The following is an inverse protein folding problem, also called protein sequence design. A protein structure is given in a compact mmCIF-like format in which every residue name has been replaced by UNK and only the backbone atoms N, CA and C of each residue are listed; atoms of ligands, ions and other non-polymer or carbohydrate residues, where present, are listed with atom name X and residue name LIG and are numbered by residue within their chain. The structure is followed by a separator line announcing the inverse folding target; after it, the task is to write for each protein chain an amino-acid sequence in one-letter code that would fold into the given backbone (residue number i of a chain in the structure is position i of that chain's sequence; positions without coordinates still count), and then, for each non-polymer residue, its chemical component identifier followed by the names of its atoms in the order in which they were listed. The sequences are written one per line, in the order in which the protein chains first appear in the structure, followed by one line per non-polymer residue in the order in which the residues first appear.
data_IF_344974516401
#
_entry.id   IF_344974516401
#
_cell.length_a   1.000
_cell.length_b   1.000
_cell.length_c   1.000
_cell.angle_alpha   90.00
_cell.angle_beta   90.00
_cell.angle_gamma   90.00
#
_symmetry.space_group_name_H-M   'P 1'
#
loop_
_entity.id
_entity.type
_entity.pdbx_description
1 polymer ?
#
# COMPACT_ATOMS: atom_id res chain seq x y z
N UNK A 1 20.57 18.06 21.78
CA UNK A 1 21.20 16.65 22.01
C UNK A 1 20.83 15.65 22.04
N UNK A 2 20.69 14.21 21.39
CA UNK A 2 20.11 13.38 20.95
C UNK A 2 21.00 11.88 21.65
N UNK A 3 20.13 11.40 22.50
CA UNK A 3 20.70 10.29 23.53
C UNK A 3 21.46 9.08 22.64
N UNK A 4 22.35 8.73 23.07
CA UNK A 4 22.96 6.87 22.39
C UNK A 4 22.35 5.90 22.92
N UNK A 5 21.19 5.44 22.74
CA UNK A 5 20.38 4.21 23.58
C UNK A 5 20.61 2.70 23.26
N UNK A 6 21.86 2.52 22.94
CA UNK A 6 22.44 1.40 21.76
C UNK A 6 22.47 0.66 23.50
N UNK A 7 22.98 0.93 24.39
CA UNK A 7 23.07 0.48 25.54
C UNK A 7 21.66 -0.26 26.44
N UNK A 8 20.29 0.35 26.30
CA UNK A 8 19.31 0.01 26.62
C UNK A 8 18.98 -1.08 26.71
N UNK A 9 18.29 -1.79 27.66
CA UNK A 9 18.26 -3.03 27.96
C UNK A 9 16.64 -3.14 26.91
N UNK A 10 15.85 -2.38 26.59
CA UNK A 10 14.81 -2.33 26.02
C UNK A 10 14.76 -2.81 24.55
N UNK A 11 16.37 -2.20 23.89
CA UNK A 11 16.55 -2.48 22.31
C UNK A 11 16.69 -3.80 21.71
N UNK A 12 16.94 -4.42 22.97
CA UNK A 12 17.03 -6.15 22.31
C UNK A 12 15.41 -6.86 22.16
N UNK A 13 14.48 -5.80 22.95
CA UNK A 13 13.05 -6.16 22.43
C UNK A 13 12.66 -5.88 21.41
N UNK A 14 13.25 -5.09 20.25
CA UNK A 14 13.05 -4.29 19.46
C UNK A 14 12.87 -5.28 18.28
N UNK A 15 12.05 -5.37 17.35
CA UNK A 15 11.75 -5.87 15.84
C UNK A 15 13.02 -5.74 15.13
N UNK A 16 13.49 -6.81 14.10
CA UNK A 16 15.02 -5.69 13.38
C UNK A 16 14.43 -4.68 12.65
N UNK A 17 12.92 -4.72 11.97
CA UNK A 17 12.32 -3.27 11.20
C UNK A 17 13.08 -2.35 11.91
N UNK A 18 12.11 -2.59 13.12
CA UNK A 18 12.22 -1.27 14.28
C UNK A 18 13.64 -0.73 14.48
N UNK A 19 14.48 -1.90 15.01
CA UNK A 19 15.88 -1.36 15.32
C UNK A 19 16.56 -0.66 14.35
N UNK A 20 16.91 -1.17 12.54
CA UNK A 20 17.04 -1.17 11.31
C UNK A 20 16.74 0.33 11.41
N UNK A 21 15.35 1.27 11.45
CA UNK A 21 15.20 2.60 11.27
C UNK A 21 14.69 3.29 12.37
N UNK A 22 15.78 2.71 13.40
CA UNK A 22 16.32 3.33 14.75
C UNK A 22 17.81 4.03 14.94
N UNK A 23 18.33 3.26 13.95
CA UNK A 23 19.54 2.89 13.91
C UNK A 23 20.42 3.79 13.08
N UNK A 24 21.44 5.14 13.35
CA UNK A 24 22.44 5.84 12.71
C UNK A 24 23.55 5.85 12.61
N UNK A 25 24.38 4.94 11.73
CA UNK A 25 26.03 4.89 12.68
C UNK A 25 26.07 4.18 13.27
N UNK A 26 25.06 2.92 13.07
CA UNK A 26 25.69 1.66 14.50
C UNK A 26 24.68 1.94 15.60
N UNK A 27 23.97 3.63 15.79
CA UNK A 27 23.68 3.90 17.28
C UNK A 27 22.35 3.98 17.00
N UNK A 28 21.47 3.44 18.48
CA UNK A 28 20.15 3.97 18.58
C UNK A 28 19.44 5.20 18.74
N UNK A 29 19.01 5.76 17.98
CA UNK A 29 18.58 7.26 18.70
C UNK A 29 17.38 7.50 19.00
N UNK A 30 16.33 6.59 18.64
CA UNK A 30 14.93 6.71 18.70
C UNK A 30 14.09 5.86 19.02
N UNK A 31 12.86 5.83 19.41
CA UNK A 31 12.25 4.23 19.88
C UNK A 31 11.04 4.37 18.88
N UNK A 32 10.42 3.74 17.81
CA UNK A 32 9.12 3.38 17.23
C UNK A 32 8.41 3.07 18.40
N UNK A 33 6.82 3.87 18.55
CA UNK A 33 6.04 3.85 19.67
C UNK A 33 4.91 2.90 18.65
N UNK A 34 4.86 3.28 17.44
CA UNK A 34 3.75 2.10 16.80
C UNK A 34 4.68 1.83 15.47
N UNK A 35 3.74 0.94 14.41
CA UNK A 35 4.18 0.55 13.05
C UNK A 35 2.82 1.18 12.45
N UNK A 36 2.81 1.80 11.11
CA UNK A 36 1.30 2.15 10.53
C UNK A 36 1.86 1.33 9.39
N UNK A 37 1.05 0.29 8.89
CA UNK A 37 0.77 -0.15 7.82
C UNK A 37 -0.14 0.10 6.50
N UNK A 38 -0.15 -0.11 5.25
CA UNK A 38 -1.19 0.46 4.19
C UNK A 38 -1.51 -1.08 3.82
N UNK A 39 -2.55 -1.03 3.14
CA UNK A 39 -3.58 -2.53 2.80
C UNK A 39 -4.71 -2.22 2.07
N UNK A 40 -5.10 -3.45 1.15
CA UNK A 40 -6.31 -2.91 0.58
C UNK A 40 -7.72 -3.42 1.28
N UNK A 41 -8.39 -2.45 1.53
CA UNK A 41 -9.64 -2.89 2.67
C UNK A 41 -11.16 -3.72 1.61
N UNK A 42 -11.46 -4.65 1.45
CA UNK A 42 -12.28 -5.39 0.54
C UNK A 42 -13.30 -4.92 1.11
N UNK A 43 -14.17 -5.30 -0.17
CA UNK A 43 -15.39 -5.87 0.32
C UNK A 43 -16.26 -7.22 -0.02
N UNK A 44 -16.07 -7.57 1.18
CA UNK A 44 -15.81 -9.27 1.57
C UNK A 44 -17.38 -9.96 0.75
N UNK A 45 -18.18 -8.97 0.91
CA UNK A 45 -19.85 -9.80 0.20
C UNK A 45 -20.07 -9.47 -0.88
N UNK A 46 -19.36 -8.30 -1.54
CA UNK A 46 -19.28 -8.32 -2.97
C UNK A 46 -18.48 -9.11 -3.59
N UNK A 47 -17.74 -9.41 -3.11
CA UNK A 47 -16.44 -10.36 -3.70
C UNK A 47 -17.16 -11.66 -3.76
N UNK A 48 -18.03 -12.06 -2.75
CA UNK A 48 -18.99 -13.76 -2.71
C UNK A 48 -19.74 -12.99 -4.18
N UNK A 49 -20.34 -12.49 -3.81
CA UNK A 49 -21.62 -11.92 -4.83
C UNK A 49 -21.07 -12.89 -6.20
N UNK A 50 -19.86 -12.32 -6.58
CA UNK A 50 -19.24 -13.08 -7.58
C UNK A 50 -17.91 -14.08 -8.05
N UNK A 51 -18.46 -14.53 -6.77
CA UNK A 51 -17.57 -15.75 -6.28
C UNK A 51 -15.90 -15.67 -6.38
N UNK A 52 -15.61 -14.85 -6.38
CA UNK A 52 -14.71 -14.16 -6.45
C UNK A 52 -14.02 -14.45 -4.44
N UNK A 53 -12.55 -14.70 -4.39
CA UNK A 53 -11.75 -14.39 -3.36
C UNK A 53 -10.78 -13.63 -3.10
N UNK A 54 -10.18 -13.44 -2.18
CA UNK A 54 -8.97 -12.66 -1.80
C UNK A 54 -7.82 -13.09 -2.01
N UNK A 55 -7.57 -11.54 -3.32
CA UNK A 55 -6.44 -12.52 -4.12
C UNK A 55 -4.86 -12.50 -2.99
N UNK A 56 -4.32 -13.19 -3.45
CA UNK A 56 -3.03 -13.35 -2.94
C UNK A 56 -1.72 -12.96 -3.49
N UNK A 57 -1.78 -12.47 -5.08
CA UNK A 57 -0.94 -12.12 -5.90
C UNK A 57 -1.30 -11.39 -7.25
N UNK A 58 -0.83 -10.91 -8.07
CA UNK A 58 -0.93 -10.15 -9.25
C UNK A 58 -2.14 -11.12 -10.38
N UNK A 59 -1.33 -11.94 -10.44
CA UNK A 59 -2.55 -12.49 -11.54
C UNK A 59 -4.23 -12.47 -10.81
N UNK A 60 -4.33 -13.02 -9.80
CA UNK A 60 -5.55 -13.09 -8.93
C UNK A 60 -6.26 -11.45 -8.96
N UNK A 61 -5.21 -10.88 -8.65
CA UNK A 61 -5.69 -9.36 -8.60
C UNK A 61 -6.57 -8.83 -9.45
N UNK A 62 -5.49 -9.53 -10.79
CA UNK A 62 -6.36 -8.77 -12.17
C UNK A 62 -7.70 -9.25 -12.41
N UNK A 63 -7.53 -10.73 -12.19
CA UNK A 63 -8.63 -11.49 -11.93
C UNK A 63 -10.12 -10.99 -11.58
N UNK A 64 -9.49 -10.41 -10.35
CA UNK A 64 -11.05 -9.94 -9.29
C UNK A 64 -11.32 -8.72 -10.12
N UNK A 65 -10.63 -7.69 -10.54
CA UNK A 65 -10.38 -6.72 -11.19
C UNK A 65 -11.18 -7.20 -12.03
N UNK A 66 -10.69 -7.99 -13.46
CA UNK A 66 -11.73 -7.94 -14.67
C UNK A 66 -13.24 -8.42 -14.45
N UNK A 67 -13.10 -9.19 -13.16
CA UNK A 67 -14.76 -9.73 -12.93
C UNK A 67 -15.37 -8.89 -12.62
N UNK A 68 -14.97 -7.92 -11.42
CA UNK A 68 -15.53 -7.07 -11.50
C UNK A 68 -16.04 -6.00 -12.22
N UNK A 69 -15.10 -5.54 -13.03
CA UNK A 69 -14.92 -4.21 -13.69
C UNK A 69 -16.63 -5.20 -15.47
N UNK A 70 -16.51 -6.69 -15.63
CA UNK A 70 -17.27 -7.35 -16.48
C UNK A 70 -18.54 -6.63 -16.08
N UNK A 71 -18.75 -6.69 -14.91
CA UNK A 71 -20.22 -7.01 -14.06
C UNK A 71 -20.89 -5.62 -13.88
N UNK A 72 -20.11 -4.26 -14.55
CA UNK A 72 -19.87 -3.09 -14.08
C UNK A 72 -19.71 -2.29 -12.70
N UNK A 73 -19.03 -2.82 -11.76
CA UNK A 73 -18.29 -2.78 -10.77
C UNK A 73 -16.83 -1.95 -10.68
N UNK A 74 -17.46 -0.64 -10.25
CA UNK A 74 -15.54 -0.40 -10.14
C UNK A 74 -14.82 -1.54 -9.11
N UNK A 75 -13.82 -1.73 -9.94
CA UNK A 75 -12.94 -2.25 -9.06
C UNK A 75 -12.29 -1.73 -7.39
N UNK A 76 -11.70 -0.60 -8.08
CA UNK A 76 -10.30 -0.10 -6.84
C UNK A 76 -11.04 2.02 -6.76
N UNK A 77 -11.64 2.10 -5.72
CA UNK A 77 -11.79 3.63 -5.43
C UNK A 77 -10.58 4.22 -4.91
N UNK A 78 -9.85 4.73 -5.79
CA UNK A 78 -8.59 5.47 -5.59
C UNK A 78 -9.11 6.64 -5.80
N UNK A 79 -8.03 7.73 -4.47
CA UNK A 79 -8.31 9.11 -4.83
C UNK A 79 -6.56 9.20 -4.65
N UNK A 80 -6.27 10.83 -5.05
CA UNK A 80 -5.09 10.98 -5.10
C UNK A 80 -4.41 11.37 -3.99
N UNK A 81 -4.50 10.92 -2.59
CA UNK A 81 -3.46 10.43 -1.33
C UNK A 81 -3.22 9.18 -1.53
N UNK A 82 -3.42 8.18 -0.62
CA UNK A 82 -2.82 7.21 -0.10
C UNK A 82 -3.07 5.94 -1.62
N UNK A 83 -4.33 6.33 -2.26
CA UNK A 83 -4.66 5.18 -2.95
C UNK A 83 -4.08 4.88 -4.07
N UNK A 84 -3.58 6.45 -5.03
CA UNK A 84 -2.44 6.43 -5.81
C UNK A 84 -0.72 6.47 -5.46
N UNK A 85 -0.58 6.59 -4.52
CA UNK A 85 0.55 6.68 -4.34
C UNK A 85 1.23 5.43 -3.44
N UNK A 86 0.27 5.10 -2.61
CA UNK A 86 0.76 3.18 -1.79
C UNK A 86 1.19 1.94 -2.80
N UNK A 87 0.30 2.02 -4.08
CA UNK A 87 0.47 1.08 -4.88
C UNK A 87 1.69 0.96 -5.57
N UNK A 88 1.82 2.18 -6.12
CA UNK A 88 2.76 2.93 -6.92
C UNK A 88 3.86 2.79 -6.36
N UNK A 89 4.35 3.12 -5.26
CA UNK A 89 5.51 3.20 -3.83
C UNK A 89 6.18 1.27 -4.06
N UNK A 90 4.91 0.55 -3.63
CA UNK A 90 5.21 -0.77 -3.30
C UNK A 90 5.19 -1.63 -4.67
N UNK A 91 5.07 -1.33 -6.07
CA UNK A 91 5.36 -2.09 -6.91
C UNK A 91 6.88 -1.49 -7.39
N UNK A 92 6.96 0.11 -7.35
CA UNK A 92 8.48 0.50 -8.39
C UNK A 92 9.41 0.55 -7.13
N UNK A 93 9.07 0.66 -5.56
CA UNK A 93 10.60 0.32 -4.54
C UNK A 93 10.88 -0.93 -4.59
N UNK A 94 9.89 -2.06 -4.91
CA UNK A 94 9.97 -3.20 -4.19
C UNK A 94 11.56 -4.02 -4.02
N UNK A 95 11.70 -3.23 -5.59
CA UNK A 95 12.63 -4.21 -6.08
C UNK A 95 14.57 -3.68 -5.60
N UNK A 96 13.94 -2.47 -5.17
CA UNK A 96 15.15 -1.50 -4.19
C UNK A 96 15.25 -2.15 -2.54
N UNK A 97 14.01 -2.74 -2.32
CA UNK A 97 14.35 -2.84 -0.76
C UNK A 97 14.65 -4.09 -0.90
N UNK A 98 14.43 -5.40 -1.20
CA UNK A 98 14.65 -6.52 -1.51
C UNK A 98 15.94 -6.72 -2.15
N UNK A 99 17.01 -5.91 -2.40
CA UNK A 99 18.59 -5.90 -3.64
C UNK A 99 19.13 -6.06 -2.23
N UNK A 100 20.62 -6.84 -2.73
CA UNK A 100 21.41 -6.28 -1.76
C UNK A 100 22.23 -5.21 -1.40
N UNK A 101 22.01 -4.52 -2.61
CA UNK A 101 22.80 -2.89 -2.54
C UNK A 101 21.78 -2.03 -2.07
N UNK A 102 20.95 -2.59 -1.53
CA UNK A 102 19.60 -1.05 -0.81
C UNK A 102 19.86 -0.07 -0.47
N UNK A 103 21.22 -0.43 0.54
CA UNK A 103 21.31 1.00 0.96
C UNK A 103 22.50 2.27 0.24
N UNK A 104 23.07 1.61 -0.62
CA UNK A 104 24.01 1.90 -1.56
C UNK A 104 22.88 2.61 -2.53
N UNK A 105 21.78 2.18 -3.40
CA UNK A 105 20.77 2.65 -3.96
C UNK A 105 19.94 3.95 -3.48
N UNK A 106 19.27 3.65 -1.80
CA UNK A 106 19.19 4.99 -0.89
C UNK A 106 20.01 5.60 -1.01
N UNK A 107 21.35 5.93 -0.73
CA UNK A 107 22.51 7.03 -0.53
C UNK A 107 22.50 7.70 -1.90
N UNK A 108 22.19 6.54 -2.90
CA UNK A 108 22.54 7.48 -4.08
C UNK A 108 20.84 8.12 -4.67
N UNK A 109 20.12 8.28 -3.87
CA UNK A 109 18.64 8.75 -3.72
C UNK A 109 19.01 10.45 -3.22
N UNK A 110 19.28 9.47 -1.68
CA UNK A 110 19.52 10.77 -0.58
C UNK A 110 20.52 11.75 -1.30
N UNK A 111 21.54 11.18 -1.90
CA UNK A 111 22.59 12.81 -2.34
C UNK A 111 22.70 13.00 -3.84
N UNK A 112 21.06 12.48 -4.66
CA UNK A 112 20.77 13.04 -5.54
C UNK A 112 21.53 12.69 -6.98
N UNK A 113 22.38 11.48 -6.75
CA UNK A 113 23.63 10.36 -8.07
C UNK A 113 22.43 9.73 -8.17
N UNK A 114 21.54 9.40 -8.11
CA UNK A 114 20.11 9.03 -8.84
C UNK A 114 18.80 9.67 -8.63
N UNK A 115 18.19 9.16 -10.13
CA UNK A 115 16.62 9.45 -9.89
C UNK A 115 15.58 8.43 -9.45
N UNK A 116 14.55 9.11 -8.47
CA UNK A 116 13.48 8.17 -7.87
C UNK A 116 12.57 7.47 -9.50
N UNK A 117 12.56 8.08 -10.60
CA UNK A 117 12.23 7.87 -12.14
C UNK A 117 12.73 6.62 -12.69
N UNK A 118 14.48 6.47 -12.32
CA UNK A 118 15.42 5.09 -12.56
C UNK A 118 14.56 3.66 -12.01
N UNK A 119 14.15 3.98 -10.59
CA UNK A 119 13.15 3.30 -10.08
C UNK A 119 11.77 2.68 -9.86
N UNK A 120 11.25 3.93 -10.29
CA UNK A 120 9.97 4.13 -10.20
C UNK A 120 9.27 3.41 -11.77
N UNK A 121 9.63 2.94 -12.06
CA UNK A 121 9.41 2.78 -14.06
C UNK A 121 7.90 1.95 -13.73
N UNK A 122 8.15 0.44 -12.96
CA UNK A 122 7.33 -0.63 -12.59
C UNK A 122 6.02 0.21 -12.30
N UNK A 123 6.44 1.00 -10.80
CA UNK A 123 5.17 1.17 -10.43
C UNK A 123 4.08 2.48 -11.10
N UNK A 124 4.79 3.09 -11.95
CA UNK A 124 3.97 3.87 -13.01
C UNK A 124 3.34 3.04 -14.28
N UNK A 125 3.92 1.76 -14.67
CA UNK A 125 3.16 1.16 -15.61
C UNK A 125 2.20 0.75 -14.93
N UNK A 126 1.87 0.12 -13.42
CA UNK A 126 1.66 -0.78 -12.96
C UNK A 126 -0.05 0.18 -12.56
N UNK A 127 0.72 1.34 -12.65
CA UNK A 127 -1.42 2.39 -12.32
C UNK A 127 -1.25 2.56 -13.87
N UNK A 128 -1.19 2.99 -15.17
CA UNK A 128 -0.93 2.97 -16.61
C UNK A 128 -1.91 1.87 -16.58
N UNK A 129 -1.66 0.56 -16.23
CA UNK A 129 -2.40 -0.66 -16.42
C UNK A 129 -3.74 -0.08 -15.85
N UNK A 130 -4.02 -0.14 -14.37
CA UNK A 130 -5.11 0.21 -13.68
C UNK A 130 -5.87 1.05 -14.42
N UNK A 131 -5.36 2.38 -14.66
CA UNK A 131 -6.01 3.04 -15.65
C UNK A 131 -6.36 3.00 -17.15
N UNK A 132 -5.81 1.97 -18.15
CA UNK A 132 -6.12 1.89 -19.53
C UNK A 132 -6.75 0.69 -19.15
N UNK A 133 -7.02 -0.29 -18.30
CA UNK A 133 -7.93 -1.24 -18.15
C UNK A 133 -9.28 -1.16 -17.67
N UNK A 134 -9.50 0.27 -17.13
CA UNK A 134 -11.12 0.63 -16.25
C UNK A 134 -11.18 0.26 -14.37
N UNK A 135 -9.66 -0.25 -14.25
CA UNK A 135 -10.12 -1.04 -12.81
C UNK A 135 -10.48 0.32 -11.83
N UNK A 136 -9.44 1.43 -12.12
CA UNK A 136 -10.05 2.65 -11.39
C UNK A 136 -10.51 3.82 -12.53
N UNK A 137 -11.23 4.98 -11.65
CA UNK A 137 -11.41 5.71 -12.41
C UNK A 137 -10.54 7.11 -12.07
N UNK A 138 -9.54 7.61 -13.24
CA UNK A 138 -8.14 8.65 -13.18
C UNK A 138 -8.86 10.09 -12.71
N UNK A 139 -10.18 10.47 -13.22
CA UNK A 139 -10.80 11.30 -12.88
C UNK A 139 -11.09 11.96 -11.93
N UNK A 140 -11.87 11.04 -10.82
CA UNK A 140 -12.03 10.69 -9.67
C UNK A 140 -10.87 10.77 -8.73
N UNK A 141 -10.10 9.89 -9.08
CA UNK A 141 -8.64 10.15 -8.62
C UNK A 141 -8.33 11.10 -8.38
N UNK A 142 -8.02 12.17 -9.37
CA UNK A 142 -7.65 13.75 -9.07
C UNK A 142 -8.54 14.59 -8.60
N UNK A 143 -9.89 14.48 -8.55
CA UNK A 143 -10.54 14.97 -8.08
C UNK A 143 -9.72 15.67 -6.36
N UNK A 144 -10.34 16.96 -6.00
CA UNK A 144 -9.79 17.25 -4.62
C UNK A 144 -10.90 16.85 -3.93
N UNK A 145 -10.99 15.81 -3.47
CA UNK A 145 -12.07 15.64 -2.43
C UNK A 145 -11.66 15.71 -0.82
N UNK A 146 -12.21 16.21 -0.36
CA UNK A 146 -12.43 16.58 1.40
C UNK A 146 -11.66 15.30 1.98
N UNK A 147 -10.64 14.60 1.67
CA UNK A 147 -10.16 13.67 2.36
C UNK A 147 -10.48 12.18 2.87
N UNK A 148 -9.83 11.33 3.53
CA UNK A 148 -10.49 9.86 3.79
C UNK A 148 -11.88 9.39 4.47
N UNK A 149 -12.60 10.68 4.95
CA UNK A 149 -14.27 10.38 4.85
C UNK A 149 -15.06 10.18 3.72
N UNK A 150 -14.87 10.85 2.69
CA UNK A 150 -15.67 10.94 1.27
C UNK A 150 -15.10 9.19 0.66
N UNK A 151 -14.06 9.25 0.83
CA UNK A 151 -13.15 7.93 0.20
C UNK A 151 -13.98 6.23 0.71
N UNK A 152 -13.96 6.72 2.26
CA UNK A 152 -14.26 6.01 3.12
C UNK A 152 -16.02 5.84 2.84
N UNK A 153 -16.78 7.02 2.62
CA UNK A 153 -18.38 7.32 2.11
C UNK A 153 -18.54 6.38 1.42
N UNK A 154 -17.63 6.68 0.17
CA UNK A 154 -17.80 5.77 -1.24
C UNK A 154 -17.87 4.53 -1.58
N UNK A 155 -16.79 3.81 -0.83
CA UNK A 155 -16.84 2.61 -0.82
C UNK A 155 -17.68 1.97 0.46
N UNK A 156 -18.62 2.26 1.58
CA UNK A 156 -19.13 2.04 2.32
C UNK A 156 -20.73 1.93 1.85
N UNK A 157 -20.86 2.98 0.37
CA UNK A 157 -21.88 3.01 0.08
C UNK A 157 -21.78 1.37 -1.62
N UNK A 158 -20.81 1.25 -1.13
CA UNK A 158 -20.74 0.04 -2.14
C UNK A 158 -20.73 0.36 -3.63
N UNK A 159 -19.78 1.58 -3.88
CA UNK A 159 -19.39 2.13 -5.59
C UNK A 159 -18.24 1.89 -5.72
N UNK A 160 -17.61 0.88 -5.19
CA UNK A 160 -16.16 -0.07 -5.20
C UNK A 160 -15.90 -1.21 -4.67
N UNK A 161 -15.33 -2.13 -4.94
CA UNK A 161 -14.78 -3.04 -4.70
C UNK A 161 -13.68 -3.55 -3.40
N UNK A 162 -12.83 -2.15 -3.12
CA UNK A 162 -11.76 -2.28 -2.47
C UNK A 162 -11.41 -0.58 -2.44
N UNK A 163 -10.55 -0.18 -1.79
CA UNK A 163 -9.39 0.30 -1.58
C UNK A 163 -8.25 0.86 -0.31
N UNK A 164 -7.39 1.83 -0.49
CA UNK A 164 -6.25 1.41 0.06
C UNK A 164 -6.42 2.72 1.00
N UNK A 165 -5.86 1.46 2.33
CA UNK A 165 -6.21 2.42 3.47
C UNK A 165 -5.11 2.13 4.39
N UNK A 166 -4.57 2.70 5.35
CA UNK A 166 -3.90 2.97 6.49
C UNK A 166 -4.37 1.48 7.53
N UNK A 167 -3.85 0.51 7.99
CA UNK A 167 -4.07 -0.39 9.34
C UNK A 167 -4.42 0.29 10.51
N UNK A 168 -5.48 0.44 10.65
CA UNK A 168 -5.52 0.78 12.07
C UNK A 168 -7.42 0.17 12.54
N UNK A 169 -7.70 0.17 13.57
CA UNK A 169 -9.14 -1.01 13.58
C UNK A 169 -9.79 0.31 13.31
N UNK A 170 -10.38 1.83 13.77
CA UNK A 170 -11.11 2.83 13.21
C UNK A 170 -11.34 2.50 11.52
N UNK A 171 -10.07 2.03 10.69
CA UNK A 171 -10.42 1.62 9.16
C UNK A 171 -11.18 0.37 8.89
N UNK A 172 -11.67 -0.43 10.02
CA UNK A 172 -12.14 -1.58 9.93
C UNK A 172 -13.45 -1.01 10.56
N UNK A 173 -14.10 -0.54 10.82
CA UNK A 173 -15.38 -0.12 11.24
C UNK A 173 -16.40 0.77 10.38
N UNK A 174 -17.73 0.36 10.81
CA UNK A 174 -18.56 0.98 10.04
C UNK A 174 -19.33 1.25 8.74
N UNK A 175 -18.84 -0.52 7.96
CA UNK A 175 -18.71 -0.30 6.93
C UNK A 175 -20.92 -1.74 7.37
N UNK A 176 -21.66 -1.34 5.56
CA UNK A 176 -22.64 -1.93 6.36
C UNK A 176 -22.53 -3.43 5.52
N UNK A 177 -21.32 -3.81 5.24
CA UNK A 177 -21.10 -5.34 4.67
C UNK A 177 -19.73 -5.90 5.44
N UNK A 178 -19.70 -7.17 5.08
CA UNK A 178 -18.11 -7.61 5.48
C UNK A 178 -16.94 -7.14 5.14
N UNK A 179 -16.00 -7.09 5.91
CA UNK A 179 -14.59 -6.56 5.09
C UNK A 179 -13.79 -7.22 5.40
N UNK A 180 -12.41 -7.85 4.98
CA UNK A 180 -11.34 -7.96 5.04
C UNK A 180 -10.11 -6.50 4.66
N UNK A 181 -9.00 -7.03 5.22
CA UNK A 181 -8.24 -5.89 4.72
C UNK A 181 -6.68 -7.13 4.68
N UNK A 182 -6.24 -7.07 3.72
CA UNK A 182 -4.64 -7.72 2.88
C UNK A 182 -4.00 -6.43 2.78
N UNK A 183 -2.61 -7.19 3.09
CA UNK A 183 -1.39 -7.05 1.88
C UNK A 183 -1.85 -6.11 0.49
N UNK A 184 -0.90 -5.63 0.20
CA UNK A 184 -1.13 -5.29 -1.49
C UNK A 184 -0.69 -6.25 -2.49
N UNK A 185 -1.65 -7.24 -2.99
CA UNK A 185 -1.43 -8.39 -4.11
C UNK A 185 -0.84 -7.88 -5.30
N UNK A 186 0.18 -7.20 -5.32
CA UNK A 186 0.70 -6.58 -6.56
C UNK A 186 2.17 -6.95 -7.10
N UNK A 187 2.66 -8.37 -6.44
CA UNK A 187 3.13 -8.85 -7.09
C UNK A 187 3.15 -9.99 -7.59
N UNK A 188 3.84 -10.30 -8.58
CA UNK A 188 3.98 -11.87 -9.49
C UNK A 188 3.22 -12.97 -8.57
N UNK A 189 4.32 -13.49 -7.49
CA UNK A 189 4.43 -13.85 -6.29
C UNK A 189 3.83 -13.98 -4.95
N UNK A 190 3.12 -12.59 -4.92
CA UNK A 190 2.42 -12.60 -3.55
C UNK A 190 1.99 -11.15 -3.63
N UNK A 191 2.11 -10.83 -1.94
CA UNK A 191 1.81 -9.13 -1.79
C UNK A 191 2.93 -8.97 -0.97
N UNK A 192 2.93 -7.30 -0.79
CA UNK A 192 3.62 -6.69 -0.04
C UNK A 192 3.05 -5.90 0.69
N UNK A 193 3.66 -5.81 1.95
CA UNK A 193 2.93 -4.57 3.29
C UNK A 193 3.42 -3.89 3.25
N UNK A 194 3.96 -2.42 3.46
CA UNK A 194 4.17 -0.97 3.47
C UNK A 194 3.93 -0.43 4.63
#
# INVERSE_FOLDING_TARGET
YIYDMSALEFTGNLSHDALTQSTYNGKVFSIPLSYTGFGFIWNVDMLKQYGLKLPENLEEFLNVCETLKENGILPYGANKDYALTVPVMCVGLHDIYQSDDCNEKLEALSNGTAAISEYMEKGFDFLQMMIDKGYMNPDRALETLPKKEEEKSFFANGNCAFICAIYSGKALEGYPFEIAMTPLPVLENGSVCV
#
